data_IF_538292156853
#
_entry.id   IF_538292156853
#
_cell.length_a   1.000
_cell.length_b   1.000
_cell.length_c   1.000
_cell.angle_alpha   90.00
_cell.angle_beta   90.00
_cell.angle_gamma   90.00
#
_symmetry.space_group_name_H-M   'P 1'
#
loop_
_entity.id
_entity.type
_entity.pdbx_description
1 polymer ?
#
# COMPACT_ATOMS: atom_id res chain seq x y z
N UNK A 1 6.41 -16.93 -0.92
CA UNK A 1 7.63 -16.01 -1.15
C UNK A 1 6.58 -14.83 -0.73
N UNK A 2 7.27 -13.24 -0.15
CA UNK A 2 6.90 -12.17 -0.20
C UNK A 2 6.85 -11.60 -1.70
N UNK A 3 5.36 -10.72 -1.72
CA UNK A 3 4.94 -9.93 -2.40
C UNK A 3 6.46 -8.97 -3.49
N UNK A 4 6.75 -8.10 -2.60
CA UNK A 4 8.02 -7.22 -2.93
C UNK A 4 9.26 -8.81 -3.26
N UNK A 5 9.10 -9.63 -2.98
CA UNK A 5 10.42 -10.62 -3.98
C UNK A 5 10.04 -11.44 -4.90
N UNK A 6 8.66 -11.40 -4.98
CA UNK A 6 7.84 -12.17 -6.45
C UNK A 6 8.10 -10.80 -7.53
N UNK A 7 7.52 -9.82 -7.04
CA UNK A 7 7.90 -8.38 -7.90
C UNK A 7 9.18 -8.57 -8.67
N UNK A 8 10.52 -8.95 -7.93
CA UNK A 8 11.72 -8.69 -8.26
C UNK A 8 11.91 -9.81 -9.09
N UNK A 9 11.43 -10.90 -8.86
CA UNK A 9 11.73 -12.18 -9.26
C UNK A 9 11.50 -12.07 -10.45
N UNK A 10 10.22 -12.10 -10.96
CA UNK A 10 9.41 -11.64 -12.29
C UNK A 10 10.41 -10.36 -13.21
N UNK A 11 10.20 -9.41 -12.94
CA UNK A 11 10.89 -8.17 -13.51
C UNK A 11 12.58 -8.92 -13.55
N UNK A 12 13.89 -9.59 -12.90
CA UNK A 12 14.36 -9.89 -13.27
C UNK A 12 14.87 -11.21 -14.50
N UNK A 13 13.59 -11.82 -14.50
CA UNK A 13 13.05 -12.66 -15.54
C UNK A 13 12.64 -12.03 -16.67
N UNK A 14 12.04 -11.28 -16.51
CA UNK A 14 11.78 -10.25 -17.70
C UNK A 14 12.89 -9.23 -18.50
N UNK A 15 13.94 -8.76 -17.74
CA UNK A 15 14.99 -8.12 -18.12
C UNK A 15 15.77 -9.44 -19.06
N UNK A 16 16.10 -10.46 -17.76
CA UNK A 16 16.57 -11.77 -18.99
C UNK A 16 16.20 -12.26 -20.30
N UNK A 17 14.73 -12.65 -20.19
CA UNK A 17 13.62 -12.93 -21.49
C UNK A 17 14.30 -11.42 -22.38
N UNK A 18 14.03 -10.05 -22.29
CA UNK A 18 14.47 -9.54 -23.11
C UNK A 18 16.02 -9.14 -23.75
N UNK A 19 16.65 -9.49 -22.96
CA UNK A 19 18.76 -9.88 -23.76
C UNK A 19 18.09 -10.87 -24.34
N UNK A 20 17.41 -12.13 -23.87
CA UNK A 20 17.52 -13.46 -24.88
C UNK A 20 16.86 -13.21 -26.20
N UNK A 21 15.75 -12.83 -26.26
CA UNK A 21 14.99 -11.98 -27.31
C UNK A 21 15.86 -11.24 -28.32
N UNK A 22 16.25 -10.08 -27.90
CA UNK A 22 17.14 -9.61 -28.68
C UNK A 22 18.74 -10.24 -29.62
N UNK A 23 19.28 -11.43 -28.53
CA UNK A 23 20.49 -12.12 -28.98
C UNK A 23 19.76 -13.09 -30.22
N UNK A 24 18.79 -13.73 -30.03
CA UNK A 24 18.16 -14.99 -30.37
C UNK A 24 17.81 -13.83 -32.36
N UNK A 25 17.49 -12.83 -31.83
CA UNK A 25 17.00 -11.90 -33.21
C UNK A 25 17.85 -11.64 -33.88
N UNK A 26 19.19 -10.85 -33.28
CA UNK A 26 20.26 -11.09 -34.11
C UNK A 26 20.78 -11.99 -34.47
N UNK A 27 21.18 -13.01 -34.05
CA UNK A 27 21.76 -14.30 -34.96
C UNK A 27 21.04 -15.28 -35.98
N UNK A 28 19.12 -14.58 -35.81
CA UNK A 28 18.54 -14.93 -37.52
C UNK A 28 18.73 -14.00 -38.54
N UNK A 29 18.86 -12.65 -37.89
CA UNK A 29 19.40 -11.09 -39.16
C UNK A 29 20.72 -11.87 -39.50
N UNK A 30 21.88 -12.22 -38.70
CA UNK A 30 23.23 -12.66 -39.34
C UNK A 30 23.76 -13.84 -39.85
N UNK A 31 22.83 -14.48 -39.67
CA UNK A 31 22.85 -16.22 -40.20
C UNK A 31 23.82 -16.86 -38.79
N UNK A 32 23.55 -18.17 -39.32
CA UNK A 32 24.19 -18.95 -38.32
C UNK A 32 25.89 -18.94 -38.86
N UNK A 33 26.40 -19.11 -37.79
CA UNK A 33 27.48 -19.41 -38.19
C UNK A 33 28.30 -20.36 -38.81
N UNK A 34 28.89 -20.81 -39.54
CA UNK A 34 29.41 -21.99 -40.03
C UNK A 34 30.47 -22.45 -39.22
N UNK A 35 29.36 -23.81 -38.47
CA UNK A 35 29.97 -24.96 -37.26
C UNK A 35 28.80 -24.32 -36.23
N UNK A 36 27.66 -23.52 -36.22
CA UNK A 36 26.91 -23.66 -35.23
C UNK A 36 26.36 -24.98 -35.56
N UNK A 37 25.62 -25.41 -34.23
CA UNK A 37 25.10 -26.55 -33.52
C UNK A 37 23.41 -26.22 -33.96
N UNK A 38 23.14 -24.99 -34.17
CA UNK A 38 21.58 -24.69 -34.32
C UNK A 38 21.21 -24.00 -35.68
N UNK A 39 20.45 -24.70 -36.33
CA UNK A 39 19.75 -24.21 -37.42
C UNK A 39 19.14 -23.20 -37.18
N UNK A 40 18.50 -22.50 -38.45
CA UNK A 40 17.97 -21.66 -38.57
C UNK A 40 16.36 -21.50 -37.79
N UNK A 41 15.90 -22.90 -37.84
CA UNK A 41 13.95 -23.35 -37.91
C UNK A 41 14.54 -23.44 -35.85
N UNK A 42 15.49 -24.27 -35.43
CA UNK A 42 15.73 -24.65 -34.09
C UNK A 42 15.59 -22.92 -33.52
N UNK A 43 16.74 -22.18 -33.44
CA UNK A 43 16.95 -20.81 -33.58
C UNK A 43 15.00 -20.22 -33.53
N UNK A 44 14.64 -19.88 -34.23
CA UNK A 44 13.02 -19.73 -34.76
C UNK A 44 12.30 -20.11 -33.38
N UNK A 45 12.55 -21.41 -32.97
CA UNK A 45 11.39 -22.53 -31.94
C UNK A 45 12.02 -21.97 -30.72
N UNK A 46 13.02 -21.76 -30.47
CA UNK A 46 13.63 -21.02 -29.32
C UNK A 46 13.29 -19.37 -28.98
N UNK A 47 13.62 -18.79 -30.16
CA UNK A 47 12.49 -17.08 -30.67
C UNK A 47 11.37 -17.04 -29.77
N UNK A 48 10.32 -17.82 -30.17
CA UNK A 48 9.11 -18.43 -29.93
C UNK A 48 8.96 -18.97 -28.61
N UNK A 49 9.80 -19.75 -27.55
CA UNK A 49 9.63 -19.96 -27.04
C UNK A 49 9.97 -18.53 -25.25
N UNK A 50 10.90 -17.60 -25.75
CA UNK A 50 11.35 -16.60 -25.37
C UNK A 50 9.80 -15.60 -24.75
N UNK A 51 9.43 -15.60 -26.11
CA UNK A 51 8.26 -14.74 -26.26
C UNK A 51 7.21 -15.24 -26.06
N UNK A 52 7.03 -16.16 -25.85
CA UNK A 52 5.68 -17.19 -24.91
C UNK A 52 5.67 -16.82 -23.13
N UNK A 53 7.50 -17.03 -22.87
CA UNK A 53 7.79 -17.11 -21.38
C UNK A 53 7.97 -15.70 -21.21
N UNK A 54 7.70 -14.51 -21.83
CA UNK A 54 7.98 -13.19 -21.85
C UNK A 54 6.43 -12.80 -21.65
N UNK A 55 5.77 -13.34 -22.27
CA UNK A 55 3.98 -12.81 -22.60
C UNK A 55 3.73 -13.06 -21.04
N UNK A 56 3.52 -14.43 -20.77
CA UNK A 56 3.71 -15.18 -19.44
C UNK A 56 4.55 -14.24 -17.82
N UNK A 57 5.49 -14.39 -18.04
CA UNK A 57 6.01 -13.33 -16.97
C UNK A 57 5.66 -11.91 -17.06
N UNK A 58 5.25 -11.49 -18.04
CA UNK A 58 4.55 -10.26 -17.87
C UNK A 58 3.70 -9.71 -17.37
N UNK A 59 2.56 -10.93 -17.53
CA UNK A 59 1.53 -10.73 -17.44
C UNK A 59 1.46 -10.91 -15.66
N UNK A 60 2.35 -11.83 -14.99
CA UNK A 60 2.47 -12.16 -13.72
C UNK A 60 3.17 -10.69 -13.25
N UNK A 61 3.58 -10.06 -13.95
CA UNK A 61 4.21 -9.07 -12.86
C UNK A 61 3.33 -7.69 -12.75
N UNK A 62 2.66 -7.80 -14.00
CA UNK A 62 0.69 -6.89 -14.11
C UNK A 62 0.12 -7.43 -12.61
N UNK A 63 0.06 -8.69 -12.49
CA UNK A 63 -0.48 -8.94 -11.66
C UNK A 63 -0.22 -8.73 -10.57
N UNK A 64 0.90 -9.18 -9.81
CA UNK A 64 1.50 -8.98 -8.76
C UNK A 64 2.04 -7.19 -8.10
N UNK A 65 1.97 -6.05 -9.20
CA UNK A 65 1.67 -4.78 -9.25
C UNK A 65 0.56 -4.34 -8.88
N UNK A 66 -0.37 -4.52 -9.49
CA UNK A 66 -2.02 -5.09 -9.03
C UNK A 66 -2.27 -4.91 -7.41
N UNK A 67 -1.85 -6.25 -7.24
CA UNK A 67 -1.86 -6.68 -5.86
C UNK A 67 -1.42 -5.86 -5.08
N UNK A 68 0.08 -5.20 -5.61
CA UNK A 68 0.68 -4.66 -4.65
C UNK A 68 -0.37 -3.13 -4.26
N UNK A 69 -0.40 -2.29 -5.81
CA UNK A 69 -1.71 -0.99 -4.89
C UNK A 69 -2.89 -1.40 -4.65
N UNK A 70 -3.59 -2.42 -4.40
CA UNK A 70 -4.50 -2.64 -4.03
C UNK A 70 -4.27 -2.97 -2.56
N UNK A 71 -3.06 -3.11 -2.13
CA UNK A 71 -3.18 -3.63 -0.93
C UNK A 71 -2.73 -2.21 0.08
N UNK A 72 -1.87 -1.70 -0.43
CA UNK A 72 -1.46 -0.17 -0.43
C UNK A 72 -2.75 0.61 -0.02
N UNK A 73 -3.81 1.06 -1.37
CA UNK A 73 -5.07 1.23 -1.22
C UNK A 73 -5.95 1.10 -0.43
N UNK A 74 -6.10 -0.36 0.13
CA UNK A 74 -7.11 -0.89 1.04
C UNK A 74 -6.52 -0.16 2.64
N UNK A 75 -4.76 -0.52 2.52
CA UNK A 75 -4.81 0.03 4.16
C UNK A 75 -4.66 1.53 4.33
N UNK A 76 -4.59 1.94 3.37
CA UNK A 76 -4.71 3.38 2.98
C UNK A 76 -5.96 4.30 3.41
N UNK A 77 -6.80 3.52 2.99
CA UNK A 77 -8.57 3.23 3.12
C UNK A 77 -9.02 2.96 4.40
N UNK A 78 -8.38 2.35 5.10
CA UNK A 78 -7.94 1.52 6.19
C UNK A 78 -8.08 2.69 7.19
N UNK A 79 -6.86 3.33 7.12
CA UNK A 79 -6.22 4.38 8.00
C UNK A 79 -6.98 5.40 7.62
N UNK A 80 -7.22 6.23 6.81
CA UNK A 80 -8.32 7.33 6.52
C UNK A 80 -9.33 6.80 7.16
N UNK A 81 -9.98 5.90 7.14
CA UNK A 81 -11.42 5.90 7.62
C UNK A 81 -11.05 5.37 9.16
N UNK A 82 -10.11 5.05 9.81
CA UNK A 82 -10.13 5.37 11.36
C UNK A 82 -9.91 6.58 11.76
N UNK A 83 -9.10 7.42 11.17
CA UNK A 83 -8.57 8.57 11.41
C UNK A 83 -9.83 9.71 11.12
N UNK A 84 -11.03 9.48 10.35
CA UNK A 84 -12.22 10.18 9.78
C UNK A 84 -12.59 9.59 11.34
N UNK A 85 -12.78 8.36 11.65
CA UNK A 85 -13.81 8.20 12.68
C UNK A 85 -13.69 8.63 13.99
N UNK A 86 -12.26 8.56 14.13
CA UNK A 86 -11.00 9.18 15.22
C UNK A 86 -11.78 10.98 15.54
N UNK A 87 -11.22 11.24 14.53
CA UNK A 87 -12.01 12.82 14.26
C UNK A 87 -13.42 13.12 14.42
N UNK A 88 -14.17 12.24 13.89
CA UNK A 88 -15.70 12.59 13.83
C UNK A 88 -16.01 12.03 15.87
N UNK A 89 -15.87 11.23 16.14
CA UNK A 89 -15.68 10.97 17.76
C UNK A 89 -15.42 11.85 18.86
N UNK A 90 -14.07 12.45 18.46
CA UNK A 90 -13.60 13.26 19.11
C UNK A 90 -14.31 15.11 18.56
N UNK A 91 -14.40 15.21 17.40
CA UNK A 91 -15.95 16.11 17.33
C UNK A 91 -17.21 15.82 18.13
N UNK A 92 -17.47 14.76 17.90
CA UNK A 92 -18.96 14.62 19.14
C UNK A 92 -18.78 14.92 20.32
N UNK A 93 -17.50 14.43 21.13
CA UNK A 93 -17.16 14.76 22.42
C UNK A 93 -16.80 16.36 22.50
N UNK A 94 -15.72 16.95 21.64
CA UNK A 94 -16.46 18.55 21.83
C UNK A 94 -17.55 19.32 21.68
N UNK A 95 -18.44 18.53 20.49
CA UNK A 95 -19.42 19.11 20.99
C UNK A 95 -20.68 19.26 22.25
N UNK A 96 -20.51 17.76 23.07
CA UNK A 96 -21.02 17.20 24.02
C UNK A 96 -20.52 17.97 24.81
N UNK A 97 -18.83 18.60 25.13
CA UNK A 97 -18.20 19.29 26.03
C UNK A 97 -18.82 20.64 25.56
N UNK A 98 -19.10 21.10 24.82
CA UNK A 98 -19.76 22.72 23.82
C UNK A 98 -21.34 22.99 25.09
N UNK A 99 -22.06 21.58 24.68
CA UNK A 99 -23.41 21.35 25.34
C UNK A 99 -23.52 21.77 27.03
N UNK A 100 -22.36 20.92 27.65
CA UNK A 100 -22.48 20.93 28.79
C UNK A 100 -22.14 22.29 29.16
N UNK A 101 -21.29 22.47 28.84
CA UNK A 101 -20.85 24.19 29.39
C UNK A 101 -21.68 25.43 28.75
N UNK A 102 -22.44 24.98 27.33
CA UNK A 102 -23.66 25.99 27.41
C UNK A 102 -25.14 25.58 28.72
N UNK A 103 -25.28 24.50 28.63
CA UNK A 103 -26.43 24.33 30.23
C UNK A 103 -25.85 25.08 31.27
N UNK A 104 -24.60 25.28 31.63
CA UNK A 104 -23.79 25.97 32.71
C UNK A 104 -23.67 24.70 33.60
N UNK A 105 -23.29 23.70 33.29
CA UNK A 105 -23.00 22.39 33.89
C UNK A 105 -21.03 22.08 34.09
N UNK A 106 -20.91 21.48 35.13
CA UNK A 106 -19.72 21.53 35.28
C UNK A 106 -18.63 20.19 34.68
N UNK A 107 -17.56 21.00 33.83
CA UNK A 107 -16.91 19.95 33.12
C UNK A 107 -15.29 19.87 33.37
N UNK A 108 -14.45 19.16 33.26
CA UNK A 108 -13.52 18.57 33.90
C UNK A 108 -12.62 19.56 33.36
N UNK A 109 -11.68 19.77 33.62
CA UNK A 109 -10.75 20.73 33.23
C UNK A 109 -10.05 20.98 32.01
N UNK A 110 -9.63 19.47 31.55
CA UNK A 110 -9.01 18.67 30.63
C UNK A 110 -10.20 18.62 29.35
N UNK A 111 -11.34 18.42 29.45
CA UNK A 111 -12.50 18.62 28.60
C UNK A 111 -12.52 20.04 28.07
N UNK A 112 -12.50 21.07 28.85
CA UNK A 112 -12.68 21.91 28.54
C UNK A 112 -11.97 22.92 27.85
N UNK A 113 -10.26 22.45 28.26
CA UNK A 113 -9.15 22.93 27.41
C UNK A 113 -9.04 22.41 25.90
N UNK A 114 -9.87 21.26 26.03
CA UNK A 114 -9.79 20.54 24.66
C UNK A 114 -10.95 20.93 23.32
N UNK A 115 -11.95 21.66 24.17
CA UNK A 115 -12.83 22.32 23.21
C UNK A 115 -12.31 24.02 23.16
N UNK A 116 -11.54 24.92 23.96
CA UNK A 116 -10.74 25.53 23.67
C UNK A 116 -9.64 25.59 22.86
N UNK A 117 -8.96 24.37 22.37
CA UNK A 117 -8.04 24.13 21.44
C UNK A 117 -8.69 23.82 19.96
N UNK A 118 -9.54 23.67 20.29
CA UNK A 118 -10.29 23.10 19.26
C UNK A 118 -10.65 24.57 18.08
N UNK A 119 -11.67 25.41 19.58
CA UNK A 119 -12.17 26.79 18.83
C UNK A 119 -12.32 27.26 20.10
N UNK A 120 -11.54 28.77 20.52
CA UNK A 120 -11.81 29.98 21.71
C UNK A 120 -13.37 30.68 21.33
N UNK A 121 -13.84 30.44 19.87
CA UNK A 121 -15.13 31.22 19.69
C UNK A 121 -16.24 30.29 19.52
N UNK A 122 -15.93 28.82 19.94
CA UNK A 122 -17.14 27.69 20.42
C UNK A 122 -17.10 28.27 21.88
N UNK A 123 -15.91 27.70 22.44
CA UNK A 123 -15.63 28.16 23.80
C UNK A 123 -16.25 28.81 24.54
N UNK A 124 -15.84 30.84 23.76
CA UNK A 124 -17.03 31.51 24.53
C UNK A 124 -18.35 31.59 24.11
N UNK A 125 -18.94 31.20 22.67
CA UNK A 125 -20.80 31.07 22.87
C UNK A 125 -20.86 29.80 23.99
N UNK A 126 -20.10 29.23 24.24
CA UNK A 126 -21.12 28.39 25.49
C UNK A 126 -20.92 28.76 26.48
N UNK A 127 -19.87 29.93 26.94
CA UNK A 127 -19.23 30.42 28.60
C UNK A 127 -20.46 31.60 28.62
N UNK A 128 -21.02 32.12 27.23
CA UNK A 128 -22.27 33.45 27.19
C UNK A 128 -23.74 32.45 27.50
N UNK A 129 -23.83 31.59 26.51
CA UNK A 129 -25.31 30.60 27.00
C UNK A 129 -25.41 29.86 28.27
N UNK A 130 -23.92 29.68 29.21
CA UNK A 130 -24.37 29.60 30.48
C UNK A 130 -24.67 30.38 31.37
N UNK A 131 -24.12 31.79 31.35
CA UNK A 131 -24.42 33.15 32.06
C UNK A 131 -26.12 33.05 31.72
N UNK A 132 -26.62 32.51 30.55
CA UNK A 132 -28.24 33.01 30.34
C UNK A 132 -28.72 31.91 31.25
N UNK A 133 -28.50 30.65 31.34
CA UNK A 133 -28.64 29.35 32.25
C UNK A 133 -27.99 29.21 33.50
N UNK A 134 -27.39 30.22 34.14
CA UNK A 134 -27.29 30.14 35.52
C UNK A 134 -28.37 30.03 36.67
N UNK A 135 -29.46 30.39 36.34
CA UNK A 135 -30.86 29.71 36.99
C UNK A 135 -31.08 28.31 37.31
N UNK A 136 -30.54 27.51 35.92
CA UNK A 136 -30.57 25.41 35.81
C UNK A 136 -29.62 25.22 37.09
N UNK A 137 -30.22 23.89 37.34
CA UNK A 137 -29.62 23.12 38.49
C UNK A 137 -28.36 22.86 37.41
N UNK A 138 -26.87 22.45 37.94
CA UNK A 138 -25.62 22.10 37.13
C UNK A 138 -25.49 20.79 37.47
N UNK A 139 -24.87 20.51 36.58
CA UNK A 139 -24.42 18.59 36.98
C UNK A 139 -22.89 18.82 36.74
N UNK A 140 -22.46 17.77 37.53
CA UNK A 140 -20.79 17.65 37.22
C UNK A 140 -20.90 16.86 36.76
N UNK A 141 -19.99 16.37 35.36
CA UNK A 141 -20.01 15.52 34.41
C UNK A 141 -18.17 14.37 34.53
N UNK A 142 -18.12 13.54 34.11
CA UNK A 142 -16.84 13.19 33.84
C UNK A 142 -16.72 13.30 33.06
N UNK A 143 -14.57 13.04 32.68
CA UNK A 143 -14.17 13.44 31.67
C UNK A 143 -13.88 12.53 30.37
N UNK A 144 -14.15 12.68 29.04
CA UNK A 144 -14.46 11.88 28.00
C UNK A 144 -13.18 11.82 27.19
N UNK A 145 -12.30 11.84 27.91
CA UNK A 145 -10.59 11.35 27.22
C UNK A 145 -10.20 11.14 28.32
N UNK A 146 -10.23 9.88 29.67
CA UNK A 146 -9.49 9.37 30.45
C UNK A 146 -9.22 7.93 30.17
N UNK A 147 -9.92 6.91 28.89
CA UNK A 147 -9.78 6.16 28.70
C UNK A 147 -9.01 6.21 27.03
N UNK A 148 -7.54 6.35 27.17
CA UNK A 148 -7.37 6.03 25.18
C UNK A 148 -6.88 4.60 25.29
N UNK A 149 -7.37 3.85 24.68
CA UNK A 149 -6.07 2.95 24.13
C UNK A 149 -5.24 3.10 23.68
N UNK A 150 -4.19 1.85 23.90
CA UNK A 150 -3.12 2.36 23.09
C UNK A 150 -3.23 2.65 21.84
N UNK A 151 -2.24 3.50 20.93
CA UNK A 151 -2.43 3.70 19.55
C UNK A 151 -1.70 2.44 18.74
N UNK A 152 -2.27 1.69 18.24
CA UNK A 152 -1.35 0.90 17.39
C UNK A 152 -0.78 1.67 16.26
N UNK A 153 0.34 1.35 16.23
CA UNK A 153 1.61 2.42 15.49
C UNK A 153 0.96 1.55 14.07
N UNK A 154 0.56 3.24 13.18
CA UNK A 154 0.35 2.73 11.77
C UNK A 154 1.46 2.18 10.71
N UNK A 155 1.02 0.82 10.22
CA UNK A 155 1.66 0.48 9.37
C UNK A 155 1.92 0.74 8.16
N UNK A 156 3.24 1.12 7.75
CA UNK A 156 3.54 1.49 6.46
C UNK A 156 2.65 0.68 5.23
N UNK A 157 1.80 1.25 4.05
CA UNK A 157 0.91 0.64 3.20
C UNK A 157 1.73 -0.08 2.00
N UNK A 158 2.91 0.62 2.13
CA UNK A 158 3.96 -0.16 0.72
C UNK A 158 4.76 -1.12 1.90
N UNK A 159 4.42 -1.03 2.77
CA UNK A 159 5.99 -2.23 3.83
C UNK A 159 4.76 -3.29 3.89
N UNK A 160 3.90 -3.28 4.12
CA UNK A 160 2.38 -4.36 4.48
C UNK A 160 2.53 -4.79 3.05
N UNK A 161 2.19 -4.56 1.67
CA UNK A 161 2.11 -4.74 0.31
C UNK A 161 3.14 -5.99 0.03
N UNK A 162 4.69 -5.20 0.58
CA UNK A 162 5.68 -5.64 0.30
C UNK A 162 6.12 -7.02 1.54
N UNK A 163 5.56 -7.19 2.71
CA UNK A 163 5.41 -7.97 3.42
C UNK A 163 4.24 -9.21 2.79
N UNK A 164 3.42 -9.05 2.70
CA UNK A 164 2.52 -9.87 1.99
C UNK A 164 2.79 -11.08 1.39
N UNK A 165 2.57 -12.07 1.78
CA UNK A 165 2.58 -13.66 1.05
C UNK A 165 2.14 -13.79 0.04
N UNK A 166 2.71 -13.95 -1.40
CA UNK A 166 2.04 -14.81 -2.51
C UNK A 166 2.27 -15.81 -2.97
N UNK A 167 2.52 -16.82 -2.31
CA UNK A 167 3.32 -18.51 -2.85
C UNK A 167 4.65 -18.21 -3.52
N UNK A 168 4.38 -18.91 -4.90
CA UNK A 168 5.39 -18.67 -5.75
C UNK A 168 4.80 -18.64 -7.29
N UNK A 169 4.43 -17.34 -7.31
CA UNK A 169 3.70 -16.95 -8.76
C UNK A 169 4.50 -16.84 -9.79
N UNK A 170 5.92 -17.01 -9.75
CA UNK A 170 6.77 -16.76 -10.64
C UNK A 170 7.10 -17.77 -11.55
N UNK A 171 7.14 -18.71 -12.45
CA UNK A 171 7.16 -19.89 -13.18
C UNK A 171 8.82 -19.96 -13.14
N UNK A 172 9.67 -20.64 -13.23
CA UNK A 172 11.37 -21.28 -13.38
C UNK A 172 11.47 -20.86 -14.54
N UNK A 173 12.43 -19.85 -14.95
CA UNK A 173 12.56 -19.71 -16.81
C UNK A 173 13.07 -21.37 -16.95
N UNK A 174 12.43 -21.80 -18.27
CA UNK A 174 13.08 -23.03 -19.39
C UNK A 174 13.95 -23.09 -19.48
N UNK A 175 15.11 -23.07 -19.47
CA UNK A 175 16.59 -23.10 -19.32
C UNK A 175 17.08 -23.95 -20.73
N UNK A 176 16.10 -24.89 -20.39
CA UNK A 176 16.65 -26.62 -21.01
C UNK A 176 16.40 -26.67 -22.48
N UNK A 177 15.53 -25.67 -22.97
CA UNK A 177 15.12 -25.75 -24.12
C UNK A 177 15.70 -24.68 -25.11
N UNK A 178 16.67 -23.93 -24.17
CA UNK A 178 16.90 -22.77 -25.10
C UNK A 178 18.85 -22.76 -25.41
N UNK A 179 19.30 -22.63 -26.87
CA UNK A 179 20.38 -22.91 -27.22
C UNK A 179 21.84 -22.08 -26.17
N UNK A 180 22.43 -23.26 -25.74
CA UNK A 180 23.13 -22.80 -24.76
C UNK A 180 24.63 -21.59 -25.75
N UNK A 181 24.43 -20.61 -25.90
CA UNK A 181 25.31 -19.80 -26.58
C UNK A 181 26.42 -19.41 -25.55
N UNK A 182 27.56 -20.28 -26.40
CA UNK A 182 28.65 -20.22 -25.66
C UNK A 182 29.55 -19.05 -25.64
N UNK A 183 29.54 -18.64 -24.14
CA UNK A 183 30.56 -17.14 -24.29
C UNK A 183 31.83 -17.96 -23.88
N UNK A 184 32.38 -18.09 -25.40
CA UNK A 184 33.54 -18.14 -25.45
C UNK A 184 34.25 -17.57 -26.73
N UNK A 185 34.93 -16.72 -26.14
CA UNK A 185 35.38 -15.49 -27.34
C UNK A 185 36.39 -14.09 -26.29
N UNK A 186 37.90 -15.25 -26.04
CA UNK A 186 38.94 -14.34 -25.31
C UNK A 186 39.64 -13.09 -25.63
#
# INVERSE_FOLDING_TARGET
MKLGQAQKIANTQLDWLRQRKQELTQLLKEGPAAGSSYDRVELSKALSAVEEEYEQTSAIAEQLSAWSMNIQNAEAARQQGEAIAEEAENFMKILEVFRRIAKGDHVPPVDENKLMEYSMEMYMAAKNMALMNRNAEAEDHDSLWGDEEPEETPVDPAELANNTEVGNPVPPVRSSDLPELSADGG
#
